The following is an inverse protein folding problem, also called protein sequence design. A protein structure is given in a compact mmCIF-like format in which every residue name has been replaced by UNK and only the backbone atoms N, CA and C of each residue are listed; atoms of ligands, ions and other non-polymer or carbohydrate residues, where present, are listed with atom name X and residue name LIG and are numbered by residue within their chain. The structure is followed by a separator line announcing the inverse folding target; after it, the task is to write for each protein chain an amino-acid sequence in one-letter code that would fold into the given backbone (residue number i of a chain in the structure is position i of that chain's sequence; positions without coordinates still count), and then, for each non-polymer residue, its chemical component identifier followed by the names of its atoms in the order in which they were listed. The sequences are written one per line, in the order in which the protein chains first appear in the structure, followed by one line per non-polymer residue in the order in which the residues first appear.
data_IF_646229613169
#
_entry.id   IF_646229613169
#
_cell.length_a   1.000
_cell.length_b   1.000
_cell.length_c   1.000
_cell.angle_alpha   90.00
_cell.angle_beta   90.00
_cell.angle_gamma   90.00
#
_symmetry.space_group_name_H-M   'P 1'
#
loop_
_entity.id
_entity.type
_entity.pdbx_description
1 polymer ?
#
# COMPACT_ATOMS: atom_id res chain seq x y z
N UNK A 1 -40.18 -4.79 -16.54
CA UNK A 1 -39.59 -4.14 -15.21
C UNK A 1 -37.80 -4.41 -15.33
N UNK A 2 -37.21 -3.30 -16.07
CA UNK A 2 -35.87 -3.31 -16.32
C UNK A 2 -35.14 -3.01 -15.08
N UNK A 3 -34.58 -4.19 -14.68
CA UNK A 3 -33.69 -4.38 -13.54
C UNK A 3 -32.41 -3.34 -13.90
N UNK A 4 -32.10 -2.44 -13.24
CA UNK A 4 -30.81 -1.56 -13.29
C UNK A 4 -30.32 -2.42 -12.58
N UNK A 5 -29.08 -2.40 -13.15
CA UNK A 5 -27.75 -3.20 -12.19
C UNK A 5 -27.53 -2.09 -11.43
N UNK A 6 -27.58 -2.50 -9.83
CA UNK A 6 -26.94 -1.71 -8.52
C UNK A 6 -25.89 -1.34 -9.03
N UNK A 7 -25.55 -0.36 -9.43
CA UNK A 7 -23.73 -0.10 -8.78
C UNK A 7 -23.40 -1.18 -7.83
N UNK A 8 -22.37 -1.68 -8.31
CA UNK A 8 -21.55 -2.57 -7.02
C UNK A 8 -20.68 -1.29 -6.70
N UNK A 9 -20.84 -1.08 -5.49
CA UNK A 9 -19.83 0.31 -5.40
C UNK A 9 -18.61 -0.32 -4.45
N UNK A 10 -17.53 0.05 -5.78
CA UNK A 10 -16.18 -0.86 -5.47
C UNK A 10 -15.71 0.07 -4.33
N UNK A 11 -15.50 -1.33 -3.25
CA UNK A 11 -15.02 -0.98 -2.22
C UNK A 11 -13.62 -1.01 -2.44
N UNK A 12 -13.09 0.24 -2.14
CA UNK A 12 -11.62 0.70 -1.97
C UNK A 12 -11.37 0.51 -0.53
N UNK A 13 -10.38 -0.41 -0.53
CA UNK A 13 -10.38 -1.19 0.61
C UNK A 13 -8.87 -1.55 1.20
N UNK A 14 -8.14 -1.09 2.51
CA UNK A 14 -6.88 -1.30 2.79
C UNK A 14 -6.80 -2.23 3.69
N UNK A 15 -6.32 -3.84 3.44
CA UNK A 15 -6.25 -4.05 4.75
C UNK A 15 -5.41 -3.81 5.86
N UNK A 16 -5.86 -3.45 6.94
CA UNK A 16 -4.97 -3.09 8.13
C UNK A 16 -4.18 -3.82 8.40
N UNK A 17 -3.96 -5.17 8.73
CA UNK A 17 -3.24 -5.89 9.25
C UNK A 17 -2.02 -6.26 8.20
N UNK A 18 -2.25 -6.19 7.08
CA UNK A 18 -0.86 -6.35 6.46
C UNK A 18 -0.67 -4.72 5.47
N UNK A 19 -1.39 -3.67 5.78
CA UNK A 19 -0.61 -2.17 5.63
C UNK A 19 0.90 -2.31 7.05
N UNK A 20 -0.19 -2.58 8.23
CA UNK A 20 0.63 -2.45 9.46
C UNK A 20 2.41 -2.97 9.41
N UNK A 21 2.10 -4.54 8.96
CA UNK A 21 3.35 -5.70 8.57
C UNK A 21 4.13 -5.07 7.33
N UNK A 22 3.70 -4.64 6.58
CA UNK A 22 4.28 -3.63 6.01
C UNK A 22 5.21 -2.93 5.82
N UNK A 23 4.67 -1.72 6.84
CA UNK A 23 5.16 -0.35 7.40
C UNK A 23 6.56 -1.03 8.76
N UNK A 24 5.99 -2.09 9.61
CA UNK A 24 7.52 -2.37 10.12
C UNK A 24 8.48 -3.25 9.67
N UNK A 25 8.01 -3.68 8.37
CA UNK A 25 9.78 -4.58 7.39
C UNK A 25 10.02 -2.87 6.97
N UNK A 26 9.39 -1.58 6.86
CA UNK A 26 9.88 -0.53 5.85
C UNK A 26 10.39 0.29 6.94
N UNK A 27 9.98 0.42 8.55
CA UNK A 27 10.90 0.67 9.53
C UNK A 27 12.00 0.24 10.13
N UNK A 28 12.01 -0.83 10.25
CA UNK A 28 13.06 -1.58 10.67
C UNK A 28 14.21 -1.95 9.32
N UNK A 29 14.06 -1.54 7.88
CA UNK A 29 14.51 -1.20 7.19
C UNK A 29 15.22 -0.42 6.78
N UNK A 30 14.50 0.97 7.62
CA UNK A 30 15.19 2.41 7.38
C UNK A 30 16.25 2.56 8.58
N UNK A 31 16.09 2.08 10.15
CA UNK A 31 16.28 2.27 11.12
C UNK A 31 17.74 1.23 10.66
N UNK A 32 18.07 0.40 10.54
CA UNK A 32 18.96 -0.84 10.00
C UNK A 32 20.24 0.05 9.11
N UNK A 33 19.09 0.24 7.68
CA UNK A 33 20.35 0.86 6.44
C UNK A 33 20.81 2.24 6.95
N UNK A 34 19.82 3.35 7.86
CA UNK A 34 20.36 4.18 8.53
C UNK A 34 21.81 4.14 9.65
N UNK A 35 21.66 3.61 10.26
CA UNK A 35 22.74 3.26 11.26
C UNK A 35 23.75 2.26 10.86
N UNK A 36 23.33 1.40 9.62
CA UNK A 36 24.50 0.74 8.98
C UNK A 36 25.29 1.88 8.05
N UNK A 37 24.71 2.74 7.66
CA UNK A 37 25.63 4.04 6.72
C UNK A 37 26.69 5.20 7.25
N UNK A 38 25.69 5.02 8.74
CA UNK A 38 26.80 5.73 9.70
C UNK A 38 27.77 5.28 10.51
N UNK A 39 27.46 4.45 10.72
CA UNK A 39 28.23 3.44 11.70
C UNK A 39 29.54 2.68 10.97
N UNK A 40 29.12 1.62 9.93
CA UNK A 40 29.57 1.02 9.33
C UNK A 40 30.86 1.36 8.02
N UNK A 41 29.76 2.27 7.44
CA UNK A 41 30.55 3.05 5.98
C UNK A 41 31.15 4.32 6.61
N UNK A 42 30.42 4.84 8.02
CA UNK A 42 30.85 6.76 8.56
C UNK A 42 31.06 7.50 7.56
N UNK A 43 29.60 7.22 6.50
CA UNK A 43 29.07 9.03 6.48
C UNK A 43 28.81 9.78 7.65
N UNK A 44 29.02 11.01 7.56
CA UNK A 44 28.16 12.21 8.18
C UNK A 44 27.21 12.91 7.74
N UNK A 45 26.22 12.46 8.39
CA UNK A 45 24.70 13.25 8.31
C UNK A 45 24.29 13.12 9.91
N UNK A 46 23.34 14.10 10.13
CA UNK A 46 22.08 14.12 11.17
C UNK A 46 21.60 12.71 11.66
N UNK A 47 22.54 12.04 12.41
CA UNK A 47 22.13 10.74 12.67
C UNK A 47 20.30 10.28 13.44
N UNK A 48 20.93 11.46 14.71
CA UNK A 48 19.62 12.10 15.96
C UNK A 48 18.70 12.41 15.34
N UNK A 49 18.36 13.83 14.10
CA UNK A 49 17.06 13.70 13.52
C UNK A 49 16.52 12.82 12.78
N UNK A 50 17.39 12.05 11.99
CA UNK A 50 17.11 10.69 11.00
C UNK A 50 16.23 9.65 12.46
N UNK A 51 16.63 9.54 13.18
CA UNK A 51 16.15 8.34 14.36
C UNK A 51 15.04 9.04 14.49
N UNK A 52 14.82 10.14 15.29
CA UNK A 52 13.60 10.89 15.62
C UNK A 52 12.68 10.88 14.26
N UNK A 53 13.07 10.58 12.97
CA UNK A 53 11.95 10.50 12.30
C UNK A 53 11.35 9.53 12.27
N UNK A 54 12.15 8.37 12.22
CA UNK A 54 11.79 6.99 11.94
C UNK A 54 11.04 6.63 13.63
N UNK A 55 11.57 7.13 14.28
CA UNK A 55 10.64 6.84 16.04
C UNK A 55 9.08 7.29 15.99
N UNK A 56 9.17 8.36 15.30
CA UNK A 56 7.62 9.10 14.54
C UNK A 56 7.01 8.40 13.50
N UNK A 57 7.83 7.20 12.56
CA UNK A 57 7.38 6.29 11.88
C UNK A 57 6.59 5.15 12.47
N UNK A 58 7.40 4.32 13.55
CA UNK A 58 7.14 3.88 14.81
C UNK A 58 5.71 4.11 15.62
N UNK A 59 5.83 5.19 16.09
CA UNK A 59 4.88 5.69 16.81
C UNK A 59 3.41 5.71 15.78
N UNK A 60 3.39 6.73 14.51
CA UNK A 60 2.25 6.80 14.14
C UNK A 60 1.66 4.69 13.60
N UNK A 61 2.95 3.67 13.39
CA UNK A 61 2.19 2.86 13.50
C UNK A 61 1.51 2.03 14.37
N UNK A 62 1.74 2.05 15.66
CA UNK A 62 1.17 2.14 16.75
C UNK A 62 -0.02 2.50 17.11
N UNK A 63 -0.27 3.98 16.71
CA UNK A 63 -1.38 4.54 16.51
C UNK A 63 -2.69 3.72 15.69
N UNK A 64 -2.20 3.82 14.62
CA UNK A 64 -2.94 3.32 13.36
C UNK A 64 -3.01 1.60 14.20
N UNK A 65 -2.00 0.85 14.83
CA UNK A 65 -2.40 -0.48 15.53
C UNK A 65 -3.09 -0.47 16.21
N UNK A 66 -3.61 0.08 17.46
CA UNK A 66 -4.83 0.43 18.54
C UNK A 66 -5.52 0.89 18.69
N UNK A 67 -5.48 2.00 18.08
CA UNK A 67 -6.49 3.08 17.62
C UNK A 67 -7.77 2.70 16.65
N UNK A 68 -7.37 2.16 15.85
CA UNK A 68 -8.22 1.20 14.77
C UNK A 68 -9.07 0.34 15.09
N UNK A 69 -9.67 0.47 15.12
CA UNK A 69 -10.66 -1.44 15.51
C UNK A 69 -11.13 -1.80 14.62
N UNK A 70 -11.55 -1.36 13.53
CA UNK A 70 -11.73 -2.05 12.16
C UNK A 70 -10.79 -2.28 11.28
N UNK A 71 -10.50 -3.60 10.52
CA UNK A 71 -9.23 -4.13 10.03
C UNK A 71 -9.30 -3.70 8.51
N UNK A 72 -10.44 -2.86 8.04
CA UNK A 72 -10.35 -2.16 6.70
C UNK A 72 -10.05 -1.00 6.89
N UNK A 73 -9.22 0.05 6.17
CA UNK A 73 -9.24 0.98 6.66
C UNK A 73 -10.11 2.15 5.29
N UNK A 74 -10.70 3.17 6.10
CA UNK A 74 -11.61 4.06 5.13
C UNK A 74 -10.39 4.66 4.56
N UNK A 75 -11.17 5.06 2.93
CA UNK A 75 -10.31 6.15 1.80
C UNK A 75 -9.23 6.99 2.61
N UNK A 76 -10.37 7.94 3.68
CA UNK A 76 -9.44 8.92 3.60
C UNK A 76 -8.84 8.70 5.42
N UNK A 77 -8.58 7.38 5.79
CA UNK A 77 -7.45 7.03 7.15
C UNK A 77 -6.42 6.71 5.99
N UNK A 78 -6.48 5.78 5.06
CA UNK A 78 -5.46 5.29 4.22
C UNK A 78 -4.84 6.56 3.32
N UNK A 79 -5.37 7.51 3.34
CA UNK A 79 -4.57 8.67 2.61
C UNK A 79 -3.58 9.20 3.45
N UNK A 80 -3.89 9.92 5.09
CA UNK A 80 -3.38 10.44 5.76
C UNK A 80 -2.57 9.36 6.17
N UNK A 81 -2.36 7.71 6.30
CA UNK A 81 -1.59 7.37 6.55
C UNK A 81 -0.53 6.93 5.43
N UNK A 82 -0.89 6.77 4.41
CA UNK A 82 0.22 7.19 3.23
C UNK A 82 1.16 7.80 2.78
N UNK A 83 -0.14 9.55 3.38
CA UNK A 83 0.80 10.57 3.11
C UNK A 83 1.70 10.89 4.36
N UNK A 84 1.24 10.54 5.14
CA UNK A 84 2.82 10.35 6.38
C UNK A 84 3.61 9.73 6.14
N UNK A 85 3.43 8.41 5.41
CA UNK A 85 4.67 7.79 5.15
C UNK A 85 5.68 8.26 4.17
N UNK A 86 4.80 8.88 2.94
CA UNK A 86 6.07 9.63 1.69
C UNK A 86 6.14 10.61 2.86
N UNK A 87 6.08 11.63 3.76
CA UNK A 87 6.54 13.04 4.48
C UNK A 87 7.40 12.33 5.37
N UNK A 88 7.48 11.19 6.06
CA UNK A 88 8.99 10.52 6.63
C UNK A 88 9.53 10.82 5.94
N UNK A 89 9.68 9.37 4.83
CA UNK A 89 10.51 9.21 3.67
C UNK A 89 11.69 10.42 3.42
N UNK A 90 10.54 11.58 2.75
CA UNK A 90 11.03 12.60 2.58
C UNK A 90 12.01 13.43 3.68
N UNK A 91 11.55 13.75 4.68
CA UNK A 91 12.55 13.89 5.62
C UNK A 91 13.64 12.96 5.96
N UNK A 92 14.13 11.57 5.40
CA UNK A 92 15.04 10.69 6.44
C UNK A 92 15.65 11.37 4.40
N UNK A 93 15.22 11.14 3.40
CA UNK A 93 15.73 11.73 2.38
C UNK A 93 16.62 13.24 2.48
N UNK A 94 15.71 13.91 2.71
CA UNK A 94 16.00 15.43 3.00
C UNK A 94 17.85 15.45 3.75
N UNK A 95 17.74 14.70 4.65
CA UNK A 95 19.02 14.55 5.96
C UNK A 95 19.97 13.59 5.41
N UNK A 96 19.75 12.66 4.29
CA UNK A 96 20.32 11.79 3.82
C UNK A 96 21.07 11.85 2.52
N UNK A 97 21.21 12.79 1.85
CA UNK A 97 21.96 13.14 0.42
C UNK A 97 20.75 13.36 -0.78
N UNK A 98 19.14 13.51 -0.30
CA UNK A 98 18.26 14.16 -1.10
C UNK A 98 17.88 12.85 -2.28
N UNK A 99 17.55 13.49 -3.81
CA UNK A 99 17.09 11.96 -4.46
C UNK A 99 18.19 11.16 -4.79
N UNK A 100 19.19 11.35 -5.04
CA UNK A 100 20.82 10.68 -5.69
C UNK A 100 20.94 9.83 -4.06
N UNK A 101 20.39 9.63 -3.08
CA UNK A 101 19.93 8.57 -2.15
C UNK A 101 19.16 7.05 -2.98
N UNK A 102 20.59 5.90 -2.76
CA UNK A 102 20.25 4.62 -3.24
C UNK A 102 18.16 4.51 -3.38
N UNK A 103 18.07 5.14 -1.72
CA UNK A 103 16.78 4.50 -1.51
C UNK A 103 15.80 5.88 -1.64
N UNK A 104 15.97 6.65 -2.41
CA UNK A 104 14.86 7.44 -2.95
C UNK A 104 13.91 6.75 -3.88
N UNK A 105 13.92 5.87 -4.14
CA UNK A 105 13.05 4.50 -5.08
C UNK A 105 11.92 4.24 -3.88
N UNK A 106 12.48 4.32 -2.95
CA UNK A 106 10.86 3.53 -2.11
C UNK A 106 9.95 4.83 -1.55
N UNK A 107 10.47 6.14 -2.06
CA UNK A 107 9.43 7.41 -1.90
C UNK A 107 8.37 6.91 -2.82
N UNK A 108 8.44 6.22 -3.83
CA UNK A 108 7.24 5.50 -4.74
C UNK A 108 6.41 4.48 -3.92
N UNK A 109 6.40 3.77 -3.29
CA UNK A 109 6.43 2.88 -2.89
C UNK A 109 4.55 3.00 -2.09
N UNK A 110 4.59 4.48 -1.07
CA UNK A 110 3.19 4.63 -0.95
C UNK A 110 2.46 5.02 -1.89
N UNK A 111 2.72 5.41 -3.02
CA UNK A 111 1.84 6.00 -3.85
C UNK A 111 1.31 4.98 -4.57
N UNK A 112 2.27 4.20 -5.17
CA UNK A 112 2.10 2.75 -6.12
C UNK A 112 0.91 1.94 -5.33
N UNK A 113 1.42 1.77 -4.05
CA UNK A 113 0.52 1.09 -2.94
C UNK A 113 -0.94 1.36 -2.86
N UNK A 114 -1.10 2.78 -2.91
CA UNK A 114 -2.60 3.82 -3.15
C UNK A 114 -3.43 2.82 -4.37
N UNK A 115 -2.50 3.12 -5.48
CA UNK A 115 -2.96 3.21 -6.87
C UNK A 115 -3.52 1.54 -7.05
N UNK A 116 -3.53 0.80 -6.33
CA UNK A 116 -3.78 -0.55 -6.32
C UNK A 116 -5.44 -0.79 -5.73
N UNK A 117 -5.07 0.25 -4.61
CA UNK A 117 -6.27 -0.37 -3.51
C UNK A 117 -7.17 0.54 -3.36
N UNK A 118 -7.02 2.33 -3.42
CA UNK A 118 -7.58 3.62 -3.13
C UNK A 118 -8.26 3.87 -4.75
N UNK A 119 -9.51 4.74 -3.94
CA UNK A 119 -10.08 5.35 -5.43
C UNK A 119 -9.05 6.51 -6.09
N UNK A 120 -9.81 6.84 -7.29
CA UNK A 120 -8.72 7.25 -8.44
C UNK A 120 -8.22 9.15 -8.15
N UNK A 121 -9.42 9.38 -7.21
CA UNK A 121 -9.29 10.71 -6.68
C UNK A 121 -7.87 10.73 -5.35
N UNK A 122 -7.64 9.84 -4.48
CA UNK A 122 -6.92 9.47 -3.53
C UNK A 122 -5.88 9.01 -4.24
N UNK A 123 -5.54 8.46 -5.00
CA UNK A 123 -4.25 7.87 -5.46
C UNK A 123 -3.56 8.87 -6.12
N UNK A 124 -4.09 9.89 -6.99
CA UNK A 124 -3.53 10.94 -8.17
C UNK A 124 -3.21 11.98 -6.70
N UNK A 125 -3.76 12.05 -5.71
CA UNK A 125 -3.51 13.55 -4.75
C UNK A 125 -2.21 12.71 -4.32
N UNK A 126 -1.84 11.46 -4.09
CA UNK A 126 -0.53 11.00 -3.46
C UNK A 126 0.38 10.66 -4.61
N UNK A 127 -0.02 10.72 -5.75
CA UNK A 127 1.21 10.92 -6.71
C UNK A 127 1.81 12.07 -6.70
N UNK A 128 0.98 13.50 -7.11
CA UNK A 128 0.82 14.29 -6.80
C UNK A 128 2.14 15.12 -5.97
N UNK A 129 1.58 14.69 -4.37
CA UNK A 129 2.35 14.94 -3.19
C UNK A 129 3.91 14.43 -3.61
N UNK A 130 4.15 12.83 -4.31
CA UNK A 130 4.92 12.14 -4.63
C UNK A 130 5.70 13.31 -5.34
N UNK A 131 5.22 13.73 -6.74
CA UNK A 131 6.24 14.07 -7.52
C UNK A 131 6.72 15.75 -7.05
N UNK A 132 5.92 15.83 -6.26
CA UNK A 132 6.06 17.89 -5.22
C UNK A 132 7.26 16.97 -4.56
N UNK A 133 7.19 16.15 -3.72
CA UNK A 133 8.65 15.85 -2.91
C UNK A 133 9.90 15.34 -3.81
N UNK A 134 9.60 14.90 -4.63
CA UNK A 134 11.19 14.47 -5.55
C UNK A 134 11.07 15.51 -5.98
N UNK A 135 11.03 16.96 -6.51
CA UNK A 135 10.96 17.86 -6.85
C UNK A 135 11.86 18.95 -5.67
N UNK A 136 11.09 18.85 -4.48
CA UNK A 136 11.75 19.34 -3.62
C UNK A 136 13.35 18.88 -3.17
N UNK A 137 13.80 17.98 -3.24
CA UNK A 137 14.30 17.04 -2.34
C UNK A 137 15.53 16.88 -4.17
N UNK A 138 14.98 17.13 -4.96
CA UNK A 138 16.22 18.01 -6.31
C UNK A 138 16.57 19.49 -5.86
N UNK A 139 15.75 19.89 -5.12
CA UNK A 139 16.09 21.72 -5.06
C UNK A 139 16.99 21.59 -3.94
N UNK A 140 16.49 21.21 -2.48
CA UNK A 140 16.55 21.13 -1.09
C UNK A 140 17.01 19.62 -0.44
N UNK A 141 18.03 19.66 -0.60
CA UNK A 141 18.93 18.71 0.58
C UNK A 141 19.77 18.92 0.67
N UNK A 142 20.53 18.29 2.63
CA UNK A 142 21.53 17.99 3.01
C UNK A 142 22.16 16.77 2.56
N UNK A 143 23.76 17.43 1.76
CA UNK A 143 25.03 16.75 1.26
C UNK A 143 25.53 15.48 2.13
N UNK A 144 25.13 14.23 1.77
CA UNK A 144 26.23 13.46 2.47
C UNK A 144 27.99 13.70 2.37
N UNK A 145 28.37 13.76 3.57
CA UNK A 145 29.45 13.72 4.00
C UNK A 145 30.34 12.53 4.09
N UNK A 146 31.53 12.37 2.81
CA UNK A 146 32.33 11.31 3.00
C UNK A 146 33.22 10.87 4.34
N UNK A 147 33.31 9.76 4.96
CA UNK A 147 34.69 9.76 5.54
C UNK A 147 35.77 10.34 5.58
N UNK A 148 35.97 10.62 4.51
CA UNK A 148 37.18 11.26 4.22
C UNK A 148 37.08 13.37 4.26
N UNK A 149 35.90 13.65 5.00
CA UNK A 149 35.51 15.02 4.93
C UNK A 149 34.81 15.46 4.03
N UNK A 150 34.98 15.16 3.07
CA UNK A 150 34.43 15.79 1.45
C UNK A 150 32.98 15.71 1.44
N UNK A 151 32.17 16.45 0.79
CA UNK A 151 30.88 16.76 0.38
C UNK A 151 31.03 15.67 -1.38
N UNK A 152 29.29 14.63 -1.22
CA UNK A 152 29.40 14.37 -2.38
C UNK A 152 28.66 15.16 -2.86
N UNK A 153 29.39 16.03 -3.93
CA UNK A 153 29.22 16.39 -4.73
C UNK A 153 29.12 16.06 -6.22
N UNK A 154 28.02 15.99 -6.95
CA UNK A 154 27.87 15.34 -7.56
C UNK A 154 27.68 16.43 -9.20
N UNK A 155 27.35 16.14 -10.17
CA UNK A 155 26.68 17.45 -11.37
C UNK A 155 25.52 17.47 -11.47
N UNK A 156 25.00 18.44 -11.56
CA UNK A 156 23.66 19.22 -11.75
C UNK A 156 22.88 18.11 -12.62
N UNK A 157 23.50 17.44 -13.79
CA UNK A 157 22.76 16.70 -14.50
C UNK A 157 22.26 15.34 -13.99
N UNK A 158 22.85 14.54 -13.08
CA UNK A 158 22.75 13.44 -12.27
C UNK A 158 21.38 13.91 -11.38
N UNK A 159 21.07 14.95 -10.96
CA UNK A 159 19.96 15.28 -10.09
C UNK A 159 18.97 15.35 -10.75
N UNK A 160 18.88 16.36 -11.98
CA UNK A 160 17.85 16.41 -12.67
C UNK A 160 17.45 15.10 -13.19
N UNK A 161 18.58 14.33 -14.05
CA UNK A 161 18.37 13.01 -14.27
C UNK A 161 17.78 11.71 -13.20
N UNK A 162 17.94 11.84 -12.44
CA UNK A 162 17.60 10.76 -10.97
C UNK A 162 16.09 11.36 -11.13
N UNK A 163 15.58 12.73 -10.56
CA UNK A 163 14.61 13.16 -10.40
C UNK A 163 13.56 13.07 -11.80
N UNK A 164 13.85 12.82 -12.75
CA UNK A 164 13.17 12.37 -14.17
C UNK A 164 12.78 11.46 -14.05
N UNK A 165 14.12 10.37 -13.63
CA UNK A 165 13.64 8.70 -13.78
C UNK A 165 13.08 8.13 -12.92
N UNK A 166 13.05 9.17 -11.49
CA UNK A 166 12.20 8.75 -10.91
C UNK A 166 10.60 9.34 -10.98
N UNK A 167 10.42 10.23 -11.19
CA UNK A 167 9.47 10.79 -11.94
C UNK A 167 8.72 9.70 -13.05
N UNK A 168 9.29 8.96 -14.09
CA UNK A 168 9.26 8.29 -15.23
C UNK A 168 8.43 6.68 -14.26
N UNK A 169 8.97 6.10 -13.70
CA UNK A 169 9.15 5.46 -13.16
C UNK A 169 8.08 4.88 -12.18
N UNK A 170 8.06 6.59 -11.13
CA UNK A 170 6.08 6.97 -10.17
C UNK A 170 5.09 6.60 -11.39
N UNK A 171 5.18 7.56 -12.31
CA UNK A 171 4.05 7.00 -13.17
C UNK A 171 3.82 5.88 -13.98
N UNK A 172 5.09 5.13 -14.55
CA UNK A 172 4.84 3.73 -14.74
C UNK A 172 4.12 3.04 -14.12
N UNK A 173 4.80 2.99 -12.79
CA UNK A 173 4.76 2.13 -11.51
C UNK A 173 3.03 2.30 -11.43
N UNK A 174 2.85 3.33 -11.09
CA UNK A 174 1.51 3.73 -10.54
C UNK A 174 0.21 3.51 -11.91
N UNK A 175 0.33 3.37 -13.09
CA UNK A 175 -0.67 3.14 -14.07
C UNK A 175 -0.41 1.23 -14.12
N UNK A 176 0.02 0.85 -13.87
CA UNK A 176 0.84 -0.93 -13.80
C UNK A 176 0.18 -1.18 -12.29
N UNK A 177 0.06 -0.46 -11.34
CA UNK A 177 -0.81 -0.72 -9.80
C UNK A 177 -2.06 -0.59 -10.58
N UNK A 178 -2.44 0.22 -11.04
CA UNK A 178 -4.06 0.42 -11.49
C UNK A 178 -4.56 -0.54 -11.96
N UNK A 179 -3.67 -1.18 -12.68
CA UNK A 179 -3.79 -2.19 -14.21
C UNK A 179 -4.33 -3.27 -13.27
N UNK A 180 -3.41 -3.93 -12.34
CA UNK A 180 -3.30 -4.99 -11.47
C UNK A 180 -4.34 -4.97 -10.45
N UNK A 181 -4.28 -3.62 -10.02
CA UNK A 181 -5.35 -4.06 -8.94
C UNK A 181 -7.34 -3.55 -9.93
N UNK A 182 -7.26 -3.57 -10.58
CA UNK A 182 -8.90 -4.09 -11.65
C UNK A 182 -8.84 -5.33 -11.80
N UNK A 183 -7.41 -5.84 -12.49
CA UNK A 183 -7.49 -6.88 -12.68
C UNK A 183 -7.77 -8.34 -11.21
N UNK A 184 -6.98 -7.75 -10.32
CA UNK A 184 -7.14 -8.83 -9.61
C UNK A 184 -8.55 -8.71 -8.90
N UNK A 185 -9.59 -7.73 -8.63
CA UNK A 185 -10.78 -6.76 -8.16
C UNK A 185 -11.88 -7.66 -9.04
N UNK A 186 -11.26 -7.79 -10.20
CA UNK A 186 -12.36 -8.71 -10.98
C UNK A 186 -12.18 -10.15 -10.86
N UNK A 187 -10.88 -10.79 -10.78
CA UNK A 187 -10.94 -11.59 -10.33
C UNK A 187 -11.66 -12.55 -8.83
N UNK A 188 -11.53 -11.44 -7.95
CA UNK A 188 -12.21 -11.67 -6.53
C UNK A 188 -13.70 -11.97 -7.08
N UNK A 189 -14.25 -10.71 -7.60
CA UNK A 189 -15.69 -10.80 -7.94
C UNK A 189 -16.52 -11.85 -8.73
N UNK A 190 -15.35 -12.93 -9.47
CA UNK A 190 -15.77 -14.06 -10.41
C UNK A 190 -15.79 -15.06 -9.34
N UNK A 191 -14.87 -15.24 -8.37
CA UNK A 191 -14.64 -16.17 -7.30
C UNK A 191 -15.70 -16.13 -6.33
N UNK A 192 -16.07 -15.00 -5.84
CA UNK A 192 -17.35 -14.63 -5.25
C UNK A 192 -18.20 -15.21 -5.66
N UNK A 193 -18.67 -14.84 -7.15
CA UNK A 193 -20.03 -15.20 -8.15
C UNK A 193 -19.63 -16.87 -7.80
N UNK A 194 -18.79 -17.66 -8.12
CA UNK A 194 -18.64 -19.12 -8.35
C UNK A 194 -18.67 -19.45 -6.74
N UNK A 195 -18.24 -19.34 -5.66
CA UNK A 195 -18.74 -19.48 -4.11
C UNK A 195 -20.12 -19.80 -3.86
N UNK A 196 -20.73 -18.49 -4.24
CA UNK A 196 -22.53 -18.27 -4.08
C UNK A 196 -22.71 -19.10 -5.26
N UNK A 197 -22.55 -19.60 -6.89
CA UNK A 197 -23.88 -20.61 -7.27
C UNK A 197 -23.58 -22.41 -6.76
N UNK A 198 -22.09 -22.06 -5.78
CA UNK A 198 -21.70 -23.70 -4.75
C UNK A 198 -22.89 -23.74 -3.94
N UNK A 199 -22.73 -22.54 -3.16
CA UNK A 199 -23.56 -22.74 -1.76
C UNK A 199 -25.03 -23.02 -2.32
N UNK A 200 -25.38 -21.84 -3.81
CA UNK A 200 -27.05 -22.65 -3.91
C UNK A 200 -27.60 -23.62 -4.20
N UNK A 201 -25.91 -24.36 -5.31
CA UNK A 201 -26.66 -25.56 -5.49
C UNK A 201 -26.09 -26.81 -4.24
N UNK A 202 -25.59 -26.69 -3.53
CA UNK A 202 -25.67 -27.77 -2.13
C UNK A 202 -26.65 -27.58 -1.26
N UNK A 203 -27.33 -25.97 -1.42
CA UNK A 203 -28.52 -25.59 -0.54
C UNK A 203 -30.07 -26.48 -1.73
N UNK A 204 -29.86 -26.44 -3.00
CA UNK A 204 -31.08 -27.20 -3.88
C UNK A 204 -30.83 -28.90 -3.76
N UNK A 205 -29.55 -29.50 -3.43
CA UNK A 205 -29.41 -30.47 -3.23
C UNK A 205 -29.82 -31.15 -2.33
N UNK A 206 -29.86 -30.51 -0.85
CA UNK A 206 -30.14 -30.65 -0.05
C UNK A 206 -31.81 -30.86 0.29
N UNK A 207 -31.91 -29.77 -0.22
CA UNK A 207 -33.75 -29.72 -0.43
C UNK A 207 -34.11 -30.43 -0.78
N UNK A 208 -33.63 -31.16 -1.99
CA UNK A 208 -34.17 -32.41 -2.49
C UNK A 208 -33.73 -33.25 -1.73
N UNK A 209 -33.07 -33.70 -1.31
CA UNK A 209 -33.25 -34.76 -0.72
C UNK A 209 -33.98 -35.23 0.39
N UNK A 210 -34.21 -34.03 1.22
CA UNK A 210 -35.40 -33.99 2.24
C UNK A 210 -36.45 -33.89 1.68
N UNK A 211 -36.80 -33.69 0.37
CA UNK A 211 -38.01 -33.65 -0.20
C UNK A 211 -38.70 -35.23 -0.77
N UNK A 212 -37.09 -36.24 -0.93
CA UNK A 212 -37.19 -37.20 -1.32
C UNK A 212 -37.09 -38.10 -0.29
N UNK A 213 -37.21 -37.57 0.79
CA UNK A 213 -36.99 -38.06 2.27
C UNK A 213 -38.21 -38.85 2.91
N UNK A 214 -38.65 -36.90 2.56
CA UNK A 214 -40.22 -36.75 2.89
C UNK A 214 -41.75 -37.59 2.34
N UNK A 215 -40.88 -37.59 1.36
CA UNK A 215 -41.73 -38.59 -0.07
C UNK A 215 -41.98 -39.88 -0.20
N UNK A 216 -40.87 -40.41 0.38
CA UNK A 216 -40.33 -41.63 1.10
C UNK A 216 -41.27 -42.30 2.00
N UNK A 217 -40.95 -41.56 3.59
CA UNK A 217 -41.66 -41.31 4.55
C UNK A 217 -43.58 -41.27 4.58
N UNK A 218 -43.77 -40.59 3.96
CA UNK A 218 -45.35 -40.50 3.44
C UNK A 218 -45.76 -42.15 2.34
N UNK A 219 -45.09 -42.31 1.88
CA UNK A 219 -45.40 -43.37 0.44
C UNK A 219 -45.28 -45.07 1.42
N UNK A 220 -44.46 -44.85 3.12
CA UNK A 220 -44.71 -46.03 3.26
C UNK A 220 -45.87 -46.66 3.71
N UNK A 221 -46.29 -45.47 4.78
CA UNK A 221 -47.80 -45.80 5.22
C UNK A 221 -48.98 -46.43 4.70
N UNK A 222 -49.04 -45.36 3.09
CA UNK A 222 -49.76 -45.38 1.63
C UNK A 222 -49.92 -46.93 1.39
N UNK A 223 -48.84 -47.53 1.40
CA UNK A 223 -48.57 -48.86 0.23
C UNK A 223 -49.09 -49.96 1.94
N UNK A 224 -49.44 -49.36 2.67
CA UNK A 224 -49.87 -50.55 4.15
C UNK A 224 -51.72 -50.77 4.30
N UNK A 225 -52.35 -49.87 3.38
CA UNK A 225 -53.82 -49.62 3.16
C UNK A 225 -54.00 -50.22 1.92
#
# INVERSE_FOLDING_TARGET
LSMEPKSVSKIYTLNKTTYINLRWIAILGQFLTVNLVKYVFNFEFDILIVNIVIALGVISNLVLSYFYQKNILSNRASFIFLFFDILQLSLILYFSGGVLNPFSIFLLIPSVFSSSNLSFKTSLSLILITIFSIILLTLYHEHLIYPSGNKLIVNDFYYYGTSISLIIALIFLNYFATLFGRESNLRKEALNKIEEFIAKEHELVSLGGQAAAAAHSLNTPLSTI
#
